data_IF_522201365787
#
_entry.id   IF_522201365787
#
_cell.length_a   1.000
_cell.length_b   1.000
_cell.length_c   1.000
_cell.angle_alpha   90.00
_cell.angle_beta   90.00
_cell.angle_gamma   90.00
#
_symmetry.space_group_name_H-M   'P 1'
#
loop_
_entity.id
_entity.type
_entity.pdbx_description
1 polymer ?
#
# COMPACT_ATOMS: atom_id res chain seq x y z
N UNK A 1 18.29 -9.49 -39.06
CA UNK A 1 19.38 -7.88 -38.71
C UNK A 1 19.20 -6.36 -39.79
N UNK A 2 18.90 -6.52 -40.88
CA UNK A 2 18.69 -5.77 -41.45
C UNK A 2 16.98 -5.24 -41.37
N UNK A 3 16.15 -6.22 -41.32
CA UNK A 3 14.85 -6.19 -41.60
C UNK A 3 13.93 -5.81 -40.20
N UNK A 4 14.83 -6.69 -39.44
CA UNK A 4 14.48 -5.82 -37.60
C UNK A 4 14.73 -4.63 -37.08
N UNK A 5 15.61 -4.00 -37.84
CA UNK A 5 16.04 -2.72 -38.09
C UNK A 5 14.58 -2.17 -38.71
N UNK A 6 14.44 -2.32 -39.29
CA UNK A 6 12.96 -1.75 -40.39
C UNK A 6 11.55 -1.98 -39.58
N UNK A 7 11.22 -3.27 -39.37
CA UNK A 7 10.36 -2.99 -38.69
C UNK A 7 10.48 -2.75 -37.10
N UNK A 8 11.51 -2.84 -36.01
CA UNK A 8 11.16 -1.76 -34.95
C UNK A 8 11.65 -0.23 -35.61
N UNK A 9 11.81 0.46 -36.43
CA UNK A 9 11.37 1.58 -37.38
C UNK A 9 10.35 2.20 -37.23
N UNK A 10 9.15 0.94 -37.99
CA UNK A 10 8.15 1.19 -38.87
C UNK A 10 7.13 1.32 -37.35
N UNK A 11 7.69 0.20 -36.39
CA UNK A 11 7.08 0.37 -35.23
C UNK A 11 6.83 1.42 -34.33
N UNK A 12 8.49 1.91 -34.23
CA UNK A 12 8.50 3.33 -33.51
C UNK A 12 7.50 4.28 -34.52
N UNK A 13 7.75 4.63 -35.82
CA UNK A 13 7.12 5.46 -36.37
C UNK A 13 5.13 5.60 -36.26
N UNK A 14 4.86 4.09 -36.26
CA UNK A 14 3.30 4.46 -36.10
C UNK A 14 3.10 4.32 -34.26
N UNK A 15 3.63 3.79 -33.85
CA UNK A 15 3.35 4.51 -32.05
C UNK A 15 3.21 6.14 -31.88
N UNK A 16 4.71 6.71 -32.76
CA UNK A 16 4.39 8.01 -32.32
C UNK A 16 3.31 8.84 -33.18
N UNK A 17 2.89 8.17 -34.73
CA UNK A 17 2.06 8.86 -35.30
C UNK A 17 0.33 8.32 -34.10
N UNK A 18 0.57 7.29 -33.90
CA UNK A 18 -0.88 6.89 -32.88
C UNK A 18 -0.81 8.06 -31.80
N UNK A 19 0.72 8.41 -31.15
CA UNK A 19 0.16 9.40 -29.86
C UNK A 19 0.15 10.59 -30.36
N UNK A 20 0.45 11.35 -31.61
CA UNK A 20 0.39 12.22 -31.80
C UNK A 20 -1.21 12.75 -32.66
N UNK A 21 -1.50 11.90 -33.28
CA UNK A 21 -2.94 11.72 -33.17
C UNK A 21 -4.31 11.83 -31.75
N UNK A 22 -3.86 10.88 -31.10
CA UNK A 22 -4.60 11.05 -29.69
C UNK A 22 -4.56 12.16 -28.82
N UNK A 23 -2.93 12.93 -28.90
CA UNK A 23 -2.74 14.48 -28.18
C UNK A 23 -3.81 15.12 -28.63
N UNK A 24 -3.43 14.88 -30.56
CA UNK A 24 -4.96 16.12 -31.28
C UNK A 24 -6.04 16.19 -31.13
N UNK A 25 -6.59 14.80 -30.84
CA UNK A 25 -7.90 14.53 -30.70
C UNK A 25 -8.61 15.20 -29.13
N UNK A 26 -7.81 14.66 -28.24
CA UNK A 26 -7.49 14.89 -26.86
C UNK A 26 -7.71 16.82 -27.01
N UNK A 27 -6.48 17.66 -27.44
CA UNK A 27 -6.55 18.98 -27.33
C UNK A 27 -7.86 19.34 -28.23
N UNK A 28 -8.60 18.86 -29.53
CA UNK A 28 -10.00 19.18 -30.00
C UNK A 28 -11.12 18.72 -28.50
N UNK A 29 -10.88 17.79 -28.39
CA UNK A 29 -11.70 17.55 -27.46
C UNK A 29 -11.74 18.38 -25.92
N UNK A 30 -10.68 18.76 -25.67
CA UNK A 30 -10.87 20.44 -24.74
C UNK A 30 -11.15 21.27 -25.45
N UNK A 31 -10.66 21.53 -26.47
CA UNK A 31 -11.21 22.89 -26.80
C UNK A 31 -12.62 22.88 -27.07
N UNK A 32 -13.51 22.08 -27.61
CA UNK A 32 -14.48 21.77 -27.55
C UNK A 32 -15.25 21.93 -26.31
N UNK A 33 -15.46 21.34 -25.06
CA UNK A 33 -15.61 21.40 -23.81
C UNK A 33 -15.45 23.18 -23.50
N UNK A 34 -14.17 23.90 -23.77
CA UNK A 34 -14.02 24.98 -23.07
C UNK A 34 -14.81 26.27 -24.02
N UNK A 35 -14.97 25.74 -25.17
CA UNK A 35 -15.37 26.53 -26.32
C UNK A 35 -17.48 26.62 -25.85
N UNK A 36 -17.68 25.35 -25.09
CA UNK A 36 -19.06 25.22 -24.80
C UNK A 36 -19.37 24.43 -23.62
N UNK A 37 -19.51 24.13 -22.73
CA UNK A 37 -18.78 23.20 -21.36
C UNK A 37 -20.51 22.38 -22.02
N UNK A 38 -21.80 22.79 -21.68
CA UNK A 38 -23.12 22.56 -21.49
C UNK A 38 -23.24 21.44 -22.98
N UNK A 39 -22.63 22.04 -24.71
CA UNK A 39 -23.19 21.38 -25.63
C UNK A 39 -21.98 20.16 -25.70
N UNK A 40 -21.30 20.22 -24.60
CA UNK A 40 -19.57 19.03 -24.47
C UNK A 40 -20.47 17.91 -23.85
N UNK A 41 -20.89 18.46 -23.00
CA UNK A 41 -21.66 17.73 -21.35
C UNK A 41 -23.12 16.94 -22.00
N UNK A 42 -23.90 17.52 -23.10
CA UNK A 42 -25.03 17.34 -23.56
C UNK A 42 -24.56 16.31 -24.06
N UNK A 43 -23.50 16.10 -25.15
CA UNK A 43 -23.26 14.92 -26.12
C UNK A 43 -22.44 13.93 -25.82
N UNK A 44 -21.97 14.39 -23.83
CA UNK A 44 -21.34 13.00 -23.55
C UNK A 44 -22.32 12.15 -22.79
N UNK A 45 -23.65 12.79 -22.26
CA UNK A 45 -24.50 12.14 -21.32
C UNK A 45 -25.91 11.52 -21.82
N UNK A 46 -26.24 11.83 -22.82
CA UNK A 46 -27.32 10.61 -23.45
C UNK A 46 -27.91 11.32 -25.17
N UNK A 47 -27.99 10.73 -26.06
CA UNK A 47 -28.96 11.41 -27.13
C UNK A 47 -29.89 12.10 -26.83
N UNK A 48 -30.51 13.14 -27.77
CA UNK A 48 -31.73 13.75 -26.97
C UNK A 48 -32.83 12.58 -27.31
N UNK A 49 -33.62 12.58 -26.03
CA UNK A 49 -34.47 11.87 -25.90
C UNK A 49 -35.82 12.97 -26.24
N UNK A 50 -36.01 13.19 -27.35
CA UNK A 50 -37.41 13.45 -27.75
C UNK A 50 -38.20 12.84 -27.62
N UNK A 51 -39.33 14.00 -26.99
CA UNK A 51 -40.89 13.17 -26.55
C UNK A 51 -41.84 14.39 -26.53
N UNK A 52 -43.09 14.39 -26.56
CA UNK A 52 -44.17 15.44 -26.27
C UNK A 52 -44.29 15.22 -24.90
N UNK A 53 -44.10 15.90 -24.32
CA UNK A 53 -44.88 15.96 -22.62
C UNK A 53 -46.19 16.41 -22.86
N UNK A 54 -46.53 15.42 -22.66
CA UNK A 54 -48.42 15.76 -22.63
C UNK A 54 -48.74 16.91 -21.27
N UNK A 55 -47.81 17.08 -20.48
CA UNK A 55 -47.91 17.79 -19.26
C UNK A 55 -47.62 19.05 -19.44
N UNK A 56 -48.44 20.56 -19.35
CA UNK A 56 -48.34 21.47 -19.85
C UNK A 56 -46.94 21.95 -18.37
N UNK A 57 -46.08 22.97 -19.37
CA UNK A 57 -44.53 23.33 -18.48
C UNK A 57 -45.49 24.17 -17.34
N UNK A 58 -46.34 24.75 -16.75
CA UNK A 58 -46.32 25.19 -15.64
C UNK A 58 -46.26 24.20 -14.33
N UNK A 59 -47.25 23.18 -14.99
CA UNK A 59 -47.64 22.28 -13.96
C UNK A 59 -46.62 20.97 -13.63
N UNK A 60 -45.57 20.91 -14.21
CA UNK A 60 -44.25 20.02 -14.35
C UNK A 60 -43.31 21.35 -13.40
N UNK A 61 -43.07 22.45 -13.42
CA UNK A 61 -42.67 23.27 -12.84
C UNK A 61 -42.84 23.48 -11.32
N UNK A 62 -44.00 23.38 -11.05
CA UNK A 62 -45.07 23.16 -9.67
C UNK A 62 -44.28 22.09 -8.83
N UNK A 63 -44.39 20.74 -9.76
CA UNK A 63 -44.42 19.36 -9.78
C UNK A 63 -42.76 19.44 -9.14
N UNK A 64 -41.91 19.65 -9.60
CA UNK A 64 -40.62 19.75 -9.41
C UNK A 64 -40.32 20.59 -8.03
N UNK A 65 -41.00 21.72 -8.17
CA UNK A 65 -41.07 22.53 -7.26
C UNK A 65 -41.47 22.08 -5.86
N UNK A 66 -42.36 21.69 -5.70
CA UNK A 66 -43.09 20.71 -4.52
C UNK A 66 -41.77 19.58 -4.05
N UNK A 67 -41.23 18.94 -5.20
CA UNK A 67 -40.77 17.71 -4.62
C UNK A 67 -39.40 18.16 -4.47
N UNK A 68 -38.64 18.80 -5.14
CA UNK A 68 -37.06 18.97 -4.90
C UNK A 68 -36.83 20.92 -4.32
N UNK A 69 -37.45 21.40 -4.19
CA UNK A 69 -37.43 22.48 -3.57
C UNK A 69 -37.74 22.71 -2.34
N UNK A 70 -36.72 23.40 -0.77
CA UNK A 70 -36.77 23.84 0.27
C UNK A 70 -37.48 24.63 0.28
N UNK A 71 -38.93 24.39 1.05
CA UNK A 71 -39.69 25.77 1.26
C UNK A 71 -38.48 26.81 1.93
N UNK A 72 -38.26 26.33 2.73
CA UNK A 72 -37.10 27.35 3.84
C UNK A 72 -36.19 27.88 3.39
N UNK A 73 -35.61 27.12 1.64
CA UNK A 73 -34.33 27.72 1.26
C UNK A 73 -34.04 29.25 1.48
N UNK A 74 -35.05 29.88 0.75
CA UNK A 74 -34.59 31.11 1.00
C UNK A 74 -34.49 31.84 2.57
N UNK A 75 -34.93 31.06 3.70
CA UNK A 75 -34.27 31.68 5.16
C UNK A 75 -33.26 31.17 5.26
N UNK A 76 -32.32 32.83 5.52
CA UNK A 76 -31.08 32.29 6.08
C UNK A 76 -30.76 31.43 7.09
N UNK A 77 -30.04 30.77 6.72
CA UNK A 77 -29.30 29.24 8.24
C UNK A 77 -28.93 30.53 9.63
N UNK A 78 -29.46 30.85 10.54
CA UNK A 78 -29.00 31.59 11.41
C UNK A 78 -27.55 30.91 11.63
N UNK A 79 -26.51 32.01 12.76
CA UNK A 79 -25.49 31.36 12.72
C UNK A 79 -25.23 29.88 13.36
N UNK A 80 -24.47 29.68 13.13
CA UNK A 80 -24.08 27.81 13.64
C UNK A 80 -24.00 28.38 15.29
N UNK A 81 -25.17 27.40 15.57
CA UNK A 81 -25.19 27.57 17.30
C UNK A 81 -23.41 27.15 18.02
N UNK A 82 -23.09 28.30 18.82
CA UNK A 82 -21.79 28.21 19.55
C UNK A 82 -21.52 26.95 19.62
N UNK A 83 -20.50 26.74 19.63
CA UNK A 83 -19.33 25.77 19.46
C UNK A 83 -18.67 26.05 20.77
N UNK A 84 -18.58 25.65 21.57
CA UNK A 84 -17.76 25.70 22.71
C UNK A 84 -16.49 25.16 22.28
N UNK A 85 -15.52 26.30 21.71
CA UNK A 85 -14.08 25.68 21.60
C UNK A 85 -13.71 24.99 23.09
N UNK A 86 -12.88 23.78 23.23
CA UNK A 86 -12.17 23.77 23.84
C UNK A 86 -11.25 24.29 25.11
N UNK A 87 -10.66 24.90 25.83
CA UNK A 87 -10.33 25.31 26.00
C UNK A 87 -8.87 25.41 26.03
N UNK A 88 -7.70 25.97 25.61
CA UNK A 88 -6.50 25.13 24.82
C UNK A 88 -6.25 24.44 26.33
N UNK A 89 -5.09 23.80 26.03
CA UNK A 89 -4.20 22.80 27.68
C UNK A 89 -3.50 23.96 28.01
N UNK A 90 -3.21 23.19 29.39
CA UNK A 90 -2.40 24.27 29.98
C UNK A 90 -0.90 24.23 30.23
N UNK A 91 -0.60 23.16 29.66
CA UNK A 91 0.68 22.67 29.73
C UNK A 91 1.22 22.77 27.59
N UNK A 92 1.95 23.40 27.33
CA UNK A 92 2.37 23.40 26.17
C UNK A 92 3.14 22.23 26.08
N UNK A 93 3.44 21.11 24.69
CA UNK A 93 4.11 19.98 25.16
C UNK A 93 4.88 20.43 23.62
N UNK A 94 6.11 19.97 23.52
CA UNK A 94 6.89 20.21 22.14
C UNK A 94 6.14 18.83 21.19
N UNK A 95 5.93 19.27 20.15
CA UNK A 95 4.79 18.22 18.85
C UNK A 95 5.72 17.83 17.94
N UNK A 96 7.17 18.64 17.98
CA UNK A 96 8.12 18.09 16.77
C UNK A 96 8.05 16.90 16.36
N UNK A 97 8.26 16.43 14.95
CA UNK A 97 7.83 15.18 14.41
C UNK A 97 9.52 14.67 15.31
N UNK A 98 10.04 13.60 15.63
CA UNK A 98 10.81 12.82 15.96
C UNK A 98 11.60 12.47 14.64
N UNK A 99 12.91 12.77 14.53
CA UNK A 99 13.52 12.56 13.64
C UNK A 99 13.75 11.30 13.17
N UNK A 100 13.58 10.61 12.11
CA UNK A 100 14.00 9.54 11.47
C UNK A 100 15.01 8.61 12.07
N UNK A 101 16.57 9.01 11.96
CA UNK A 101 17.16 9.00 12.62
C UNK A 101 17.29 8.32 13.96
N UNK A 102 16.87 9.32 14.94
CA UNK A 102 16.60 8.82 16.10
C UNK A 102 15.71 7.58 16.68
N UNK A 103 14.60 7.44 15.65
CA UNK A 103 13.70 6.10 15.52
C UNK A 103 14.60 4.78 15.50
N UNK A 104 14.92 4.64 14.52
CA UNK A 104 15.89 4.09 13.08
C UNK A 104 17.43 3.76 14.85
N UNK A 105 17.84 4.26 15.06
CA UNK A 105 18.80 3.96 15.95
C UNK A 105 18.15 3.31 17.16
N UNK A 106 17.22 4.08 18.02
CA UNK A 106 16.46 3.31 19.13
C UNK A 106 16.25 2.35 18.63
N UNK A 107 15.71 1.21 17.75
CA UNK A 107 15.43 0.12 17.21
C UNK A 107 16.52 -1.13 17.34
N UNK A 108 17.63 -0.21 16.97
CA UNK A 108 18.79 -0.82 16.49
C UNK A 108 19.85 -0.96 17.68
N UNK A 109 19.47 -0.35 18.65
CA UNK A 109 20.03 -0.63 19.79
C UNK A 109 19.64 -1.39 21.05
N UNK A 110 18.30 -1.87 20.70
CA UNK A 110 17.72 -2.95 21.52
C UNK A 110 17.67 -4.67 21.01
N UNK A 111 18.70 -5.12 20.33
CA UNK A 111 19.17 -6.19 19.81
C UNK A 111 18.48 -6.88 18.88
N UNK A 112 18.23 -6.94 17.92
CA UNK A 112 17.91 -7.59 16.74
C UNK A 112 18.19 -7.76 15.46
N UNK A 113 19.39 -8.82 15.39
CA UNK A 113 20.34 -9.76 14.69
C UNK A 113 19.22 -10.02 13.76
N UNK A 114 18.21 -10.04 14.48
CA UNK A 114 17.04 -11.22 13.75
C UNK A 114 16.44 -10.25 12.37
N UNK A 115 15.88 -8.64 13.00
CA UNK A 115 15.55 -7.86 11.65
C UNK A 115 16.37 -7.56 10.67
N UNK A 116 17.65 -7.30 10.70
CA UNK A 116 18.65 -6.91 10.17
C UNK A 116 18.91 -8.12 9.19
N UNK A 117 19.10 -9.27 9.46
CA UNK A 117 19.21 -11.12 8.59
C UNK A 117 18.04 -10.80 7.36
N UNK A 118 16.97 -10.56 8.17
CA UNK A 118 16.11 -10.79 7.09
C UNK A 118 15.66 -9.55 5.78
N UNK A 119 16.35 -8.39 6.26
CA UNK A 119 16.10 -7.23 5.13
C UNK A 119 17.51 -6.92 4.63
N UNK A 120 19.02 -7.14 5.43
CA UNK A 120 20.07 -6.78 4.74
C UNK A 120 20.91 -8.32 3.75
N UNK A 121 20.33 -9.12 3.56
CA UNK A 121 21.39 -10.85 3.32
C UNK A 121 21.03 -10.34 1.68
N UNK A 122 20.00 -9.35 1.19
CA UNK A 122 19.99 -9.28 -0.70
C UNK A 122 19.67 -7.91 -1.29
N UNK A 123 20.65 -7.22 -0.68
CA UNK A 123 20.72 -5.70 -1.28
C UNK A 123 22.10 -5.51 -0.68
N UNK A 124 22.33 -5.57 -1.91
CA UNK A 124 24.12 -4.97 -2.20
C UNK A 124 24.42 -3.64 -1.70
N UNK A 125 25.50 -3.43 -1.38
CA UNK A 125 25.98 -2.36 -0.99
C UNK A 125 24.91 -0.84 -1.54
N UNK A 126 24.31 -0.18 -1.18
CA UNK A 126 23.67 1.12 -1.61
C UNK A 126 24.56 2.30 -2.12
N UNK A 127 24.71 2.68 -3.22
CA UNK A 127 24.92 3.85 -3.92
C UNK A 127 24.02 4.83 -3.41
N UNK A 128 25.07 6.07 -3.03
CA UNK A 128 24.89 7.20 -1.68
C UNK A 128 23.83 8.09 -1.81
N UNK A 129 23.63 8.02 -3.19
CA UNK A 129 22.86 9.75 -3.82
C UNK A 129 21.12 9.67 -4.25
N UNK A 130 20.32 8.90 -4.05
CA UNK A 130 18.98 8.88 -4.45
C UNK A 130 17.78 8.20 -3.82
N UNK A 131 18.78 7.51 -2.27
CA UNK A 131 17.62 7.14 -1.18
C UNK A 131 16.94 8.50 -0.07
N UNK A 132 17.80 9.72 -0.43
CA UNK A 132 16.57 10.78 -0.05
C UNK A 132 15.59 11.39 -0.48
N UNK A 133 15.28 10.68 -2.07
CA UNK A 133 14.15 11.82 -2.55
C UNK A 133 12.66 10.82 -2.34
N UNK A 134 13.21 9.61 -2.85
CA UNK A 134 11.75 8.30 -2.53
C UNK A 134 11.40 8.80 -1.65
N UNK A 135 12.21 8.89 -0.25
CA UNK A 135 11.52 9.07 1.14
C UNK A 135 10.60 10.10 1.42
N UNK A 136 10.98 11.48 0.97
CA UNK A 136 10.40 12.39 1.33
C UNK A 136 9.38 12.73 0.80
N UNK A 137 9.07 12.34 -0.31
CA UNK A 137 7.79 11.91 -1.43
C UNK A 137 6.26 11.15 -0.35
N UNK A 138 7.13 10.56 0.19
CA UNK A 138 5.90 9.54 1.02
C UNK A 138 5.49 10.17 1.99
N UNK A 139 5.67 11.25 2.36
CA UNK A 139 5.69 12.33 3.93
C UNK A 139 4.56 13.32 3.16
N UNK A 140 4.62 13.37 2.41
CA UNK A 140 3.37 14.53 1.48
C UNK A 140 2.33 14.00 0.79
N UNK A 141 1.99 12.62 0.57
CA UNK A 141 1.11 12.27 0.05
C UNK A 141 0.22 11.78 0.80
N UNK A 142 -0.91 12.38 1.94
CA UNK A 142 -2.28 12.17 2.26
C UNK A 142 -3.15 11.71 1.12
N UNK A 143 -2.95 10.61 0.37
CA UNK A 143 -3.69 10.55 -0.10
C UNK A 143 -3.48 8.52 -0.63
N UNK A 144 -4.20 8.07 -0.01
CA UNK A 144 -3.99 6.28 -1.28
C UNK A 144 -4.54 6.14 -2.35
N UNK A 145 -4.74 7.14 -2.96
CA UNK A 145 -5.66 7.25 -4.28
C UNK A 145 -3.69 7.23 -4.96
N UNK A 146 -2.94 8.04 -4.91
CA UNK A 146 -1.75 8.02 -6.22
C UNK A 146 -0.72 6.78 -5.67
N UNK A 147 -1.01 6.28 -4.57
CA UNK A 147 -0.17 4.55 -4.73
C UNK A 147 -0.93 3.74 -5.45
N UNK A 148 -2.05 3.53 -5.25
CA UNK A 148 -2.46 2.91 -6.52
C UNK A 148 -3.18 3.36 -7.76
N UNK A 149 -3.13 4.38 -7.87
CA UNK A 149 -3.35 4.99 -9.61
C UNK A 149 -2.65 4.09 -10.50
N UNK A 150 -2.90 3.37 -11.45
CA UNK A 150 -2.78 2.52 -12.96
C UNK A 150 -1.73 4.00 -13.34
N UNK A 151 -0.52 4.11 -12.81
CA UNK A 151 0.24 4.25 -14.53
C UNK A 151 2.25 4.50 -13.76
N UNK A 152 2.49 5.05 -12.87
CA UNK A 152 3.75 5.15 -12.57
C UNK A 152 4.82 4.33 -11.77
N UNK A 153 4.25 3.17 -11.31
CA UNK A 153 5.78 2.45 -10.77
C UNK A 153 4.11 0.69 -10.66
N UNK A 154 5.13 -0.02 -11.84
CA UNK A 154 4.96 -1.53 -11.61
C UNK A 154 5.90 -1.82 -10.94
N UNK A 155 5.36 -1.36 -9.22
CA UNK A 155 6.23 -2.35 -7.81
C UNK A 155 6.60 -3.34 -8.36
N UNK A 156 7.48 -4.53 -8.76
CA UNK A 156 7.54 -5.99 -8.87
C UNK A 156 8.16 -6.15 -7.57
N UNK A 157 7.17 -5.17 -5.86
CA UNK A 157 7.22 -6.41 -4.86
C UNK A 157 6.48 -7.32 -4.81
N UNK A 158 6.67 -8.19 -5.92
CA UNK A 158 6.32 -9.59 -5.01
C UNK A 158 6.57 -9.74 -3.52
N UNK A 159 4.95 -9.46 -3.06
CA UNK A 159 5.38 -9.99 -1.74
C UNK A 159 5.87 -10.88 -0.88
N UNK A 160 6.70 -11.03 0.23
CA UNK A 160 7.05 -11.59 0.54
C UNK A 160 6.05 -13.47 0.84
N UNK A 161 5.35 -12.96 0.78
CA UNK A 161 3.98 -14.05 0.89
C UNK A 161 3.93 -14.34 -0.53
N UNK A 162 3.83 -13.53 -1.13
CA UNK A 162 3.33 -14.21 -2.83
C UNK A 162 4.83 -15.14 -3.11
N UNK A 163 6.33 -14.49 -2.76
CA UNK A 163 7.24 -15.41 -3.44
C UNK A 163 7.07 -16.42 -2.61
N UNK A 164 6.61 -16.75 -1.25
CA UNK A 164 7.10 -17.82 -0.45
C UNK A 164 5.55 -18.81 -1.00
N UNK A 165 4.88 -18.18 -1.44
CA UNK A 165 3.50 -19.05 -2.46
C UNK A 165 3.70 -20.09 -3.32
N UNK A 166 4.55 -18.75 -4.13
CA UNK A 166 4.76 -19.19 -5.49
C UNK A 166 6.09 -20.57 -5.22
N UNK A 167 7.31 -20.71 -4.42
CA UNK A 167 7.79 -21.40 -3.90
C UNK A 167 7.37 -22.94 -3.31
N UNK A 168 6.11 -22.46 -2.69
CA UNK A 168 5.68 -23.90 -1.90
C UNK A 168 4.91 -24.27 -3.04
N UNK A 169 4.19 -24.00 -4.00
CA UNK A 169 2.85 -24.36 -4.86
C UNK A 169 4.38 -24.86 -5.97
N UNK A 170 4.94 -24.33 -6.14
CA UNK A 170 6.06 -25.12 -7.12
C UNK A 170 6.82 -26.41 -6.49
N UNK A 171 7.01 -26.13 -5.47
CA UNK A 171 7.74 -27.52 -4.57
C UNK A 171 6.45 -28.83 -4.50
N UNK A 172 5.23 -28.51 -4.27
CA UNK A 172 4.46 -29.59 -4.46
C UNK A 172 3.92 -30.48 -6.08
N UNK A 173 3.92 -29.11 -6.62
CA UNK A 173 3.75 -29.81 -8.37
C UNK A 173 5.23 -30.27 -8.39
N UNK A 174 6.65 -30.06 -7.95
CA UNK A 174 7.94 -31.07 -8.07
C UNK A 174 7.83 -32.12 -7.60
N UNK A 175 6.67 -32.76 -6.21
CA UNK A 175 7.00 -33.69 -5.84
C UNK A 175 6.06 -34.58 -6.43
N UNK A 176 4.55 -33.93 -7.00
CA UNK A 176 3.49 -34.74 -8.03
C UNK A 176 3.72 -34.96 -9.47
N UNK A 177 4.27 -34.07 -9.68
CA UNK A 177 5.15 -34.93 -10.96
C UNK A 177 6.61 -35.62 -11.16
N UNK A 178 7.04 -35.93 -10.11
CA UNK A 178 7.89 -36.34 -9.99
C UNK A 178 8.76 -37.77 -10.47
N UNK A 179 9.52 -37.72 -11.53
CA UNK A 179 10.06 -39.15 -12.04
C UNK A 179 10.06 -40.73 -11.43
N UNK A 180 10.35 -40.23 -10.03
CA UNK A 180 10.77 -41.50 -9.45
C UNK A 180 9.37 -41.54 -8.65
N UNK A 181 9.21 -42.88 -9.41
CA UNK A 181 7.70 -43.24 -8.41
C UNK A 181 7.87 -43.25 -6.93
N UNK A 182 8.93 -43.22 -6.24
CA UNK A 182 8.81 -43.56 -4.89
C UNK A 182 8.67 -42.31 -4.40
N UNK A 183 9.37 -41.24 -4.94
CA UNK A 183 8.78 -39.69 -4.81
C UNK A 183 7.27 -39.35 -5.15
N UNK A 184 6.53 -39.66 -6.01
CA UNK A 184 5.49 -39.44 -6.38
C UNK A 184 4.32 -40.35 -5.10
N UNK A 185 4.52 -41.26 -4.71
CA UNK A 185 3.54 -42.25 -4.05
C UNK A 185 3.96 -42.09 -2.39
N UNK A 186 4.84 -41.80 -2.40
CA UNK A 186 5.28 -41.10 -0.74
C UNK A 186 3.92 -40.09 -0.81
N UNK A 187 3.34 -39.24 -0.77
CA UNK A 187 2.97 -38.14 -1.16
C UNK A 187 3.17 -37.17 0.05
N UNK A 188 4.35 -36.93 -0.12
CA UNK A 188 5.10 -35.76 0.39
C UNK A 188 4.13 -34.89 0.94
N UNK A 189 3.84 -34.10 2.40
CA UNK A 189 3.47 -32.91 2.95
C UNK A 189 4.48 -31.88 2.59
N UNK A 190 4.07 -30.42 1.81
CA UNK A 190 5.32 -29.60 1.79
C UNK A 190 4.58 -28.99 3.02
N UNK A 191 5.36 -28.66 4.01
CA UNK A 191 5.54 -27.89 5.21
C UNK A 191 5.09 -26.32 5.17
N UNK A 192 3.74 -26.33 5.80
CA UNK A 192 2.93 -24.94 5.34
C UNK A 192 3.02 -24.04 6.46
N UNK A 193 2.68 -23.23 6.84
CA UNK A 193 1.59 -22.88 8.53
C UNK A 193 0.10 -23.34 8.15
N UNK A 194 -0.38 -23.08 9.37
CA UNK A 194 -1.84 -23.60 9.74
C UNK A 194 -2.82 -22.43 8.70
N UNK A 195 -2.46 -21.24 8.45
CA UNK A 195 -3.61 -20.10 8.06
C UNK A 195 -3.47 -20.73 6.65
N UNK A 196 -2.98 -21.30 5.84
CA UNK A 196 -2.68 -21.31 4.14
C UNK A 196 -1.92 -22.54 4.32
N UNK A 197 -2.31 -24.15 3.53
CA UNK A 197 -1.55 -24.93 2.84
C UNK A 197 -1.41 -25.07 1.23
N UNK A 198 -0.78 -25.86 0.83
CA UNK A 198 0.10 -25.75 -0.60
C UNK A 198 -0.65 -26.32 -1.16
N UNK A 199 -0.70 -27.66 -0.97
CA UNK A 199 -1.68 -28.64 -1.49
C UNK A 199 -3.04 -28.30 -2.51
N UNK A 200 -3.69 -27.69 -0.70
CA UNK A 200 -5.49 -27.31 -1.75
C UNK A 200 -4.94 -25.82 -2.45
N UNK A 201 -4.38 -24.84 -2.43
CA UNK A 201 -3.69 -23.78 -3.05
C UNK A 201 -3.51 -24.57 -4.56
N UNK A 202 -2.43 -25.77 -5.15
CA UNK A 202 -2.17 -26.11 -6.01
C UNK A 202 -3.77 -26.52 -6.53
N UNK A 203 -4.38 -27.61 -5.75
CA UNK A 203 -5.65 -28.22 -6.10
C UNK A 203 -6.68 -27.12 -6.66
N UNK A 204 -7.11 -26.22 -6.05
CA UNK A 204 -7.35 -24.83 -6.45
C UNK A 204 -7.50 -24.53 -8.07
N UNK A 205 -6.07 -24.16 -8.14
CA UNK A 205 -5.37 -23.48 -8.88
C UNK A 205 -5.54 -24.33 -10.29
N UNK A 206 -5.51 -25.83 -10.35
CA UNK A 206 -5.18 -26.87 -10.97
C UNK A 206 -7.24 -26.83 -11.71
N UNK A 207 -7.90 -26.73 -10.71
CA UNK A 207 -9.19 -27.09 -11.05
C UNK A 207 -10.21 -25.18 -11.67
N UNK A 208 -8.93 -24.35 -11.48
CA UNK A 208 -9.55 -23.15 -12.35
C UNK A 208 -8.64 -23.40 -13.87
N UNK A 209 -7.33 -23.79 -13.49
CA UNK A 209 -6.69 -23.98 -14.97
C UNK A 209 -7.21 -24.73 -15.75
N UNK A 210 -7.82 -26.60 -15.52
CA UNK A 210 -9.07 -26.79 -16.11
C UNK A 210 -10.47 -26.68 -16.56
N UNK A 211 -10.95 -25.60 -15.84
CA UNK A 211 -12.21 -24.58 -15.57
C UNK A 211 -11.69 -23.66 -17.09
N UNK A 212 -10.82 -22.61 -17.40
CA UNK A 212 -10.10 -21.97 -18.22
C UNK A 212 -10.45 -22.64 -19.03
N UNK A 213 -9.43 -24.00 -19.11
CA UNK A 213 -9.65 -24.79 -20.44
C UNK A 213 -11.17 -24.79 -21.11
N UNK A 214 -11.56 -25.25 -20.48
CA UNK A 214 -13.84 -25.47 -20.88
C UNK A 214 -13.78 -24.03 -21.72
N UNK A 215 -13.20 -22.69 -20.70
CA UNK A 215 -14.04 -21.59 -21.75
C UNK A 215 -13.21 -21.43 -22.55
N UNK A 216 -12.00 -22.24 -22.51
CA UNK A 216 -10.96 -21.64 -23.99
C UNK A 216 -10.51 -20.62 -24.28
N UNK A 217 -10.57 -19.94 -25.51
CA UNK A 217 -10.67 -18.30 -25.52
C UNK A 217 -11.39 -17.78 -25.73
N UNK A 218 -11.36 -16.46 -24.56
CA UNK A 218 -12.46 -15.40 -23.74
C UNK A 218 -11.65 -14.25 -25.00
N UNK A 219 -13.01 -13.25 -25.51
CA UNK A 219 -12.60 -12.26 -25.58
C UNK A 219 -12.11 -10.64 -24.63
N UNK A 220 -10.93 -10.97 -24.80
CA UNK A 220 -10.13 -9.78 -24.24
C UNK A 220 -10.02 -7.99 -24.74
N UNK A 221 -11.32 -7.66 -24.19
CA UNK A 221 -11.59 -6.14 -24.02
C UNK A 221 -12.24 -5.56 -25.69
N UNK A 222 -12.16 -4.99 -26.14
CA UNK A 222 -12.86 -4.18 -27.70
C UNK A 222 -12.19 -5.20 -28.76
N UNK A 223 -11.27 -6.42 -28.50
CA UNK A 223 -10.14 -6.53 -30.06
C UNK A 223 -11.08 -7.36 -30.81
N UNK A 224 -12.29 -8.11 -30.11
CA UNK A 224 -13.14 -9.28 -30.60
C UNK A 224 -12.57 -10.63 -30.14
N UNK A 225 -13.14 -11.50 -30.83
CA UNK A 225 -13.19 -12.87 -30.47
C UNK A 225 -11.57 -13.33 -31.41
N UNK A 226 -10.75 -14.12 -31.07
CA UNK A 226 -9.97 -14.80 -32.01
C UNK A 226 -8.22 -13.70 -31.87
N UNK A 227 -8.51 -12.30 -31.41
CA UNK A 227 -6.98 -11.83 -31.36
C UNK A 227 -6.75 -11.96 -29.54
N UNK A 228 -5.30 -12.17 -29.65
CA UNK A 228 -4.25 -12.04 -28.47
C UNK A 228 -3.32 -13.49 -28.19
N UNK A 229 -2.72 -13.73 -27.50
CA UNK A 229 -1.87 -15.57 -26.92
C UNK A 229 -3.01 -16.17 -27.47
N UNK A 230 -2.27 -17.65 -27.98
CA UNK A 230 -3.09 -18.64 -28.13
C UNK A 230 -3.13 -19.11 -26.60
N UNK A 231 -4.84 -19.62 -25.69
CA UNK A 231 -4.77 -19.86 -24.38
C UNK A 231 -3.85 -21.26 -24.40
N UNK A 232 -3.14 -21.32 -23.57
CA UNK A 232 -2.46 -22.72 -22.89
C UNK A 232 -3.49 -23.58 -22.23
N UNK A 233 -3.17 -24.88 -22.78
CA UNK A 233 -4.60 -25.73 -22.08
C UNK A 233 -3.88 -26.64 -21.29
N UNK A 234 -4.24 -26.96 -19.80
CA UNK A 234 -3.37 -27.97 -19.18
C UNK A 234 -3.19 -29.52 -19.32
N UNK A 235 -4.31 -29.77 -19.96
CA UNK A 235 -4.59 -31.04 -20.86
C UNK A 235 -2.83 -31.56 -21.51
N UNK A 236 -2.50 -30.04 -22.28
CA UNK A 236 -2.06 -30.29 -23.06
C UNK A 236 -0.06 -30.08 -22.88
N UNK A 237 -0.13 -29.06 -21.97
CA UNK A 237 1.18 -28.72 -21.11
C UNK A 237 1.99 -29.63 -20.84
N UNK A 238 3.33 -29.56 -21.21
CA UNK A 238 4.12 -30.34 -20.77
C UNK A 238 4.52 -29.81 -19.08
N UNK A 239 5.66 -30.92 -18.14
CA UNK A 239 6.06 -30.78 -17.09
C UNK A 239 6.38 -29.48 -16.40
N UNK A 240 6.95 -28.74 -17.45
CA UNK A 240 7.63 -27.44 -16.98
C UNK A 240 6.82 -26.34 -16.97
N UNK A 241 6.05 -26.58 -18.49
CA UNK A 241 4.97 -25.66 -18.79
C UNK A 241 3.39 -25.77 -17.27
N UNK A 242 3.51 -26.54 -17.06
CA UNK A 242 2.30 -27.04 -15.87
C UNK A 242 2.62 -26.22 -15.01
N UNK A 243 4.06 -26.45 -14.60
CA UNK A 243 4.79 -25.97 -12.93
C UNK A 243 4.52 -24.31 -13.49
N UNK A 244 4.89 -23.56 -14.68
CA UNK A 244 4.98 -22.02 -14.80
C UNK A 244 3.15 -21.47 -14.42
N UNK A 245 2.37 -22.41 -15.48
CA UNK A 245 0.73 -22.11 -15.38
C UNK A 245 0.65 -22.19 -14.00
N UNK A 246 0.63 -22.97 -13.31
CA UNK A 246 0.40 -22.93 -11.55
C UNK A 246 0.80 -21.48 -11.08
N UNK A 247 2.25 -20.96 -11.28
CA UNK A 247 2.91 -20.29 -10.60
C UNK A 247 2.12 -19.16 -10.82
N UNK A 248 2.29 -19.19 -12.15
CA UNK A 248 1.31 -17.82 -12.80
C UNK A 248 0.25 -17.44 -12.64
N UNK A 249 -0.60 -18.44 -12.36
CA UNK A 249 -2.32 -18.55 -12.32
C UNK A 249 -2.00 -18.13 -10.61
N UNK A 250 -1.02 -19.02 -9.64
CA UNK A 250 -1.33 -18.49 -8.10
C UNK A 250 -1.15 -16.61 -8.16
N UNK A 251 -0.08 -16.41 -8.89
CA UNK A 251 -0.06 -14.73 -8.71
C UNK A 251 -0.83 -13.78 -9.39
N UNK A 252 -1.41 -14.37 -10.38
CA UNK A 252 -2.93 -13.53 -11.02
C UNK A 252 -4.08 -13.74 -9.91
N UNK A 253 -4.32 -14.98 -9.11
CA UNK A 253 -5.34 -15.06 -8.23
C UNK A 253 -5.25 -14.10 -7.16
N UNK A 254 -3.57 -13.40 -6.47
CA UNK A 254 -3.48 -12.51 -5.16
C UNK A 254 -3.77 -11.10 -6.01
N UNK A 255 -3.26 -11.33 -7.23
CA UNK A 255 -3.68 -9.84 -8.12
C UNK A 255 -5.25 -9.27 -7.64
N UNK A 256 -5.87 -10.69 -8.27
CA UNK A 256 -7.04 -10.03 -8.58
C UNK A 256 -7.45 -10.08 -6.94
N UNK A 257 -7.41 -10.49 -6.10
CA UNK A 257 -7.63 -10.32 -4.83
C UNK A 257 -7.28 -8.95 -4.46
N UNK A 258 -6.01 -8.58 -4.30
CA UNK A 258 -5.46 -7.65 -4.61
C UNK A 258 -6.67 -5.85 -5.20
N UNK A 259 -6.65 -5.95 -6.07
CA UNK A 259 -7.73 -5.39 -7.17
C UNK A 259 -9.18 -5.36 -6.71
N UNK A 260 -9.71 -6.52 -6.24
CA UNK A 260 -10.90 -6.59 -5.45
C UNK A 260 -11.30 -5.95 -4.19
N UNK A 261 -10.05 -5.94 -3.43
CA UNK A 261 -9.92 -5.13 -2.08
C UNK A 261 -9.97 -4.00 -2.85
N UNK A 262 -8.73 -3.44 -3.25
CA UNK A 262 -8.28 -2.10 -3.97
C UNK A 262 -9.66 -1.24 -4.61
N UNK A 263 -10.61 -2.22 -5.21
CA UNK A 263 -11.81 -1.79 -5.63
C UNK A 263 -12.90 -1.23 -4.89
N UNK A 264 -12.73 -1.02 -3.64
CA UNK A 264 -13.85 -0.22 -2.65
C UNK A 264 -14.62 -1.56 -2.25
N UNK A 265 -14.52 -3.08 -2.36
CA UNK A 265 -15.63 -3.42 -1.89
C UNK A 265 -15.64 -3.48 -0.17
N UNK A 266 -17.21 -4.03 -0.40
CA UNK A 266 -17.41 -3.39 1.08
C UNK A 266 -17.37 -4.43 1.98
N UNK A 267 -17.38 -5.78 1.58
CA UNK A 267 -16.71 -7.11 2.28
C UNK A 267 -15.56 -7.30 2.99
N UNK A 268 -14.81 -6.61 1.67
CA UNK A 268 -13.58 -6.33 2.16
C UNK A 268 -13.17 -5.00 3.63
N UNK A 269 -13.88 -4.28 2.98
CA UNK A 269 -13.72 -3.10 4.53
C UNK A 269 -14.28 -3.49 5.41
N UNK A 270 -15.94 -4.18 5.41
CA UNK A 270 -16.47 -4.49 6.71
C UNK A 270 -15.28 -5.93 7.33
N UNK A 271 -14.80 -6.38 7.04
CA UNK A 271 -13.64 -7.24 7.56
C UNK A 271 -11.95 -6.71 7.72
N UNK A 272 -11.70 -5.69 7.87
CA UNK A 272 -10.71 -5.01 7.90
C UNK A 272 -9.51 -4.94 7.00
N UNK A 273 -9.88 -5.97 6.17
CA UNK A 273 -9.08 -5.99 5.42
C UNK A 273 -7.89 -5.23 4.79
N UNK A 274 -8.48 -3.85 4.62
CA UNK A 274 -7.82 -2.82 4.50
C UNK A 274 -6.40 -2.52 5.29
N UNK A 275 -6.87 -2.00 6.49
CA UNK A 275 -5.41 -2.14 7.34
C UNK A 275 -5.22 -3.07 7.91
N UNK A 276 -5.32 -4.69 7.54
CA UNK A 276 -4.57 -5.41 8.27
C UNK A 276 -3.41 -5.36 8.65
N UNK A 277 -2.50 -5.19 7.26
CA UNK A 277 -1.26 -5.07 7.02
C UNK A 277 -0.61 -3.69 7.51
N UNK A 278 -1.34 -2.96 7.74
CA UNK A 278 -1.09 -1.37 8.09
C UNK A 278 -0.88 -1.82 9.95
N UNK A 279 -2.11 -2.60 10.46
CA UNK A 279 -2.36 -2.99 11.80
C UNK A 279 -1.09 -4.11 12.58
N UNK A 280 -0.78 -4.52 11.42
CA UNK A 280 0.29 -5.70 11.25
C UNK A 280 1.23 -5.59 12.20
N UNK A 281 1.94 -4.23 11.35
CA UNK A 281 2.94 -3.43 11.30
C UNK A 281 3.18 -2.47 12.64
N UNK A 282 1.72 -1.69 12.83
CA UNK A 282 1.48 -0.99 14.03
C UNK A 282 1.82 -1.94 15.16
N UNK A 283 1.30 -3.00 15.30
CA UNK A 283 1.09 -3.88 16.11
C UNK A 283 2.68 -4.08 16.96
N UNK A 284 3.22 -4.16 15.95
CA UNK A 284 5.33 -4.97 15.87
C UNK A 284 5.66 -3.72 16.34
N UNK A 285 5.53 -2.68 15.85
CA UNK A 285 5.91 -1.56 16.33
C UNK A 285 5.81 -1.25 17.96
N UNK A 286 4.36 -1.20 18.07
CA UNK A 286 3.99 -1.01 19.65
C UNK A 286 4.48 -1.72 20.24
N UNK A 287 5.13 -3.21 20.21
CA UNK A 287 5.56 -3.97 20.99
C UNK A 287 6.90 -3.68 20.81
N UNK A 288 7.87 -2.62 20.34
CA UNK A 288 9.17 -2.68 20.53
C UNK A 288 9.03 -1.52 21.14
N UNK A 289 8.00 -0.52 20.86
CA UNK A 289 8.25 0.42 22.23
C UNK A 289 7.97 0.40 23.55
N UNK A 290 6.52 -0.43 23.52
CA UNK A 290 6.46 -0.73 24.98
C UNK A 290 7.87 -1.52 25.30
N UNK A 291 8.63 -2.43 25.15
CA UNK A 291 9.76 -3.04 25.42
C UNK A 291 10.34 -1.51 26.12
N UNK A 292 10.73 -0.80 25.29
CA UNK A 292 11.51 0.52 25.32
C UNK A 292 11.32 1.65 26.63
N UNK A 293 9.76 1.87 26.65
CA UNK A 293 9.23 2.30 27.89
C UNK A 293 8.96 2.06 28.73
N UNK A 294 8.84 0.22 29.24
CA UNK A 294 9.05 -0.44 30.54
C UNK A 294 10.46 -0.39 30.83
N UNK A 295 11.74 -0.12 30.09
CA UNK A 295 12.76 -0.12 30.21
C UNK A 295 13.14 1.39 30.65
N UNK A 296 12.59 2.05 30.94
CA UNK A 296 12.75 3.51 30.90
C UNK A 296 12.13 4.19 31.94
N UNK A 297 10.75 3.60 32.13
CA UNK A 297 10.31 3.71 33.65
C UNK A 297 10.59 3.00 34.56
N UNK A 298 11.26 1.83 34.32
CA UNK A 298 11.92 1.31 35.50
C UNK A 298 13.07 1.41 35.83
N UNK A 299 13.80 2.44 35.09
CA UNK A 299 14.77 3.06 35.60
C UNK A 299 16.24 1.93 34.98
N UNK A 300 16.00 0.86 34.32
CA UNK A 300 16.86 -0.19 34.00
C UNK A 300 17.63 0.81 32.66
N UNK A 301 18.32 1.44 32.27
CA UNK A 301 19.64 1.37 31.67
C UNK A 301 20.06 0.53 31.51
N UNK A 302 20.45 0.19 30.41
CA UNK A 302 21.49 -0.89 30.37
C UNK A 302 22.92 -0.55 29.89
N UNK A 303 23.64 -1.10 31.11
CA UNK A 303 25.03 -0.42 31.37
C UNK A 303 25.61 -0.30 30.10
N UNK A 304 26.27 1.13 29.96
CA UNK A 304 26.63 1.31 28.36
C UNK A 304 27.84 0.85 28.93
N UNK A 305 28.11 -0.32 27.82
CA UNK A 305 29.81 -0.55 28.20
C UNK A 305 30.73 0.38 27.82
N UNK A 306 31.52 0.69 28.66
CA UNK A 306 32.60 1.62 28.35
C UNK A 306 33.22 1.16 27.22
N UNK A 307 33.33 1.59 26.23
CA UNK A 307 34.06 0.99 24.98
C UNK A 307 35.42 1.52 25.43
N UNK A 308 36.57 0.61 25.66
CA UNK A 308 37.42 0.94 25.89
C UNK A 308 38.78 1.21 24.48
N UNK A 309 38.96 1.82 24.03
CA UNK A 309 39.53 1.97 22.84
C UNK A 309 41.13 1.80 22.90
N UNK A 310 41.61 1.07 22.49
CA UNK A 310 42.96 0.36 22.34
C UNK A 310 43.67 1.38 21.50
N UNK A 311 44.97 1.80 21.78
CA UNK A 311 45.60 2.77 20.80
C UNK A 311 47.25 1.81 20.77
N UNK A 312 47.81 1.97 19.94
CA UNK A 312 48.95 1.30 19.87
C UNK A 312 50.06 2.54 20.64
N UNK A 313 51.24 2.24 21.23
CA UNK A 313 51.88 2.33 22.29
C UNK A 313 52.95 3.14 20.60
N UNK A 314 53.13 4.63 20.77
CA UNK A 314 53.69 5.41 20.31
C UNK A 314 52.71 6.28 19.25
N UNK A 315 51.47 6.12 18.58
CA UNK A 315 50.24 6.52 18.31
C UNK A 315 49.44 7.67 18.88
N UNK A 316 49.16 9.13 18.05
CA UNK A 316 48.14 9.65 18.81
C UNK A 316 46.45 9.40 18.57
N UNK A 317 45.99 9.31 19.55
CA UNK A 317 44.54 9.48 19.69
C UNK A 317 43.79 10.02 18.50
N UNK A 318 43.95 10.28 16.74
CA UNK A 318 43.32 11.08 16.45
C UNK A 318 42.20 11.27 17.21
N UNK A 319 41.47 12.32 17.56
CA UNK A 319 39.87 12.75 18.24
C UNK A 319 39.21 12.91 17.08
N UNK A 320 38.64 12.02 16.85
CA UNK A 320 37.42 11.42 16.05
C UNK A 320 36.14 12.28 16.97
N UNK A 321 35.54 13.45 16.70
CA UNK A 321 35.21 14.40 17.29
C UNK A 321 34.27 13.36 17.73
N UNK A 322 33.45 13.66 19.12
CA UNK A 322 32.62 12.89 19.99
C UNK A 322 31.69 13.28 19.31
N UNK A 323 31.08 12.26 18.69
CA UNK A 323 29.58 11.61 18.29
C UNK A 323 28.97 11.81 19.62
N UNK A 324 28.03 12.64 19.80
CA UNK A 324 27.40 12.68 20.80
C UNK A 324 26.42 11.50 21.16
N UNK A 325 26.74 11.33 21.89
CA UNK A 325 25.70 9.78 22.08
C UNK A 325 24.17 9.96 21.92
N UNK A 326 24.12 9.12 20.76
CA UNK A 326 22.90 9.02 19.90
C UNK A 326 21.31 9.39 21.15
N UNK A 327 20.77 10.21 20.92
CA UNK A 327 19.49 10.79 21.45
C UNK A 327 18.62 10.09 21.37
N UNK A 328 18.68 9.22 22.58
CA UNK A 328 17.24 8.39 23.03
C UNK A 328 15.95 8.62 23.15
N UNK A 329 15.22 7.56 22.24
CA UNK A 329 13.98 7.78 21.77
C UNK A 329 13.02 8.63 22.77
N UNK A 330 13.53 7.78 24.41
CA UNK A 330 12.62 8.28 25.62
C UNK A 330 14.00 8.49 26.77
N UNK A 331 13.37 9.53 27.15
CA UNK A 331 14.41 10.27 28.13
C UNK A 331 14.16 8.95 29.24
N UNK A 332 15.52 8.84 30.24
CA UNK A 332 15.86 7.93 31.22
C UNK A 332 14.93 8.64 32.68
N UNK A 333 14.27 7.83 33.77
CA UNK A 333 13.92 8.53 34.87
C UNK A 333 12.37 9.71 34.86
N UNK A 334 11.83 9.76 33.80
CA UNK A 334 10.03 10.30 33.54
C UNK A 334 9.58 9.31 32.98
N UNK A 335 8.24 9.32 33.44
CA UNK A 335 7.11 8.53 33.23
C UNK A 335 6.29 8.99 31.91
N UNK A 336 6.60 8.04 31.00
CA UNK A 336 5.73 7.83 29.75
C UNK A 336 5.06 7.07 29.64
N UNK A 337 4.12 7.32 28.47
CA UNK A 337 2.80 7.17 28.10
C UNK A 337 2.65 6.52 26.48
N UNK A 338 2.12 5.57 26.28
CA UNK A 338 1.21 5.36 25.07
C UNK A 338 0.49 4.83 24.75
N UNK A 339 -0.42 5.61 23.30
CA UNK A 339 -1.27 5.10 22.94
C UNK A 339 -1.10 4.63 21.14
N UNK A 340 -1.85 3.77 20.75
CA UNK A 340 -1.61 3.20 19.27
C UNK A 340 -2.87 2.97 18.69
N UNK A 341 -3.15 3.11 17.41
CA UNK A 341 -4.14 3.11 17.08
C UNK A 341 -4.70 2.04 16.29
N UNK A 342 -5.11 0.87 16.78
CA UNK A 342 -5.41 -0.22 16.47
C UNK A 342 -6.78 -0.50 16.57
N UNK A 343 -7.75 -0.30 15.59
CA UNK A 343 -8.85 -0.46 14.95
C UNK A 343 -10.31 0.87 15.53
N UNK A 344 -9.34 1.85 15.33
CA UNK A 344 -9.90 3.24 15.74
C UNK A 344 -10.00 3.31 16.74
N UNK A 345 -8.90 3.31 17.80
CA UNK A 345 -9.72 3.75 19.08
C UNK A 345 -8.78 4.59 19.76
N UNK A 346 -7.95 4.86 18.27
CA UNK A 346 -7.16 6.26 19.24
C UNK A 346 -7.51 7.46 19.89
N UNK A 347 -8.35 7.98 20.71
CA UNK A 347 -8.64 8.99 21.49
C UNK A 347 -7.57 9.56 22.13
N UNK A 348 -7.27 10.92 20.92
CA UNK A 348 -6.23 11.71 21.60
C UNK A 348 -6.43 12.75 22.84
N UNK A 349 -5.65 12.44 23.83
CA UNK A 349 -5.37 12.79 25.70
C UNK A 349 -5.95 14.34 25.33
N UNK A 350 -6.87 15.40 25.09
CA UNK A 350 -7.14 16.38 25.37
C UNK A 350 -6.71 17.49 26.13
N UNK A 351 -6.36 17.08 27.50
CA UNK A 351 -5.66 17.40 28.08
C UNK A 351 -4.13 18.19 27.76
N UNK A 352 -3.73 17.50 26.62
CA UNK A 352 -2.38 17.55 26.46
C UNK A 352 -1.89 18.46 25.03
N UNK A 353 -2.76 18.27 23.75
CA UNK A 353 -2.21 19.13 23.08
C UNK A 353 -3.87 18.79 22.07
N UNK A 354 -4.12 20.01 21.48
CA UNK A 354 -5.00 19.44 20.48
C UNK A 354 -4.43 19.91 19.09
N UNK A 355 -4.70 18.73 18.47
CA UNK A 355 -4.24 18.34 16.98
C UNK A 355 -5.10 18.35 15.79
N UNK A 356 -4.86 18.30 14.77
CA UNK A 356 -5.49 18.29 13.40
C UNK A 356 -4.71 16.87 12.73
N UNK A 357 -3.26 16.59 13.46
CA UNK A 357 -2.68 15.45 12.99
C UNK A 357 -3.81 14.18 13.19
N UNK A 358 -3.60 13.41 12.78
CA UNK A 358 -3.82 11.19 13.00
C UNK A 358 -3.07 10.58 13.07
N UNK A 359 -2.19 10.94 14.06
CA UNK A 359 -0.57 9.77 14.19
C UNK A 359 -1.28 8.45 14.12
N UNK A 360 -0.36 7.35 14.21
CA UNK A 360 -0.82 5.77 13.94
C UNK A 360 -0.34 5.68 15.74
N UNK A 361 0.88 6.39 15.90
CA UNK A 361 1.05 5.94 17.52
C UNK A 361 1.80 7.51 18.43
N UNK A 362 1.07 7.63 19.52
CA UNK A 362 1.58 8.69 20.51
C UNK A 362 2.31 7.77 21.47
N UNK A 363 3.31 8.38 21.85
CA UNK A 363 3.86 8.37 23.13
C UNK A 363 3.79 9.66 23.75
N UNK A 364 3.43 10.14 25.00
CA UNK A 364 3.74 11.41 26.00
C UNK A 364 4.34 11.06 27.27
N UNK A 365 4.61 12.09 27.85
CA UNK A 365 4.98 11.88 29.15
C UNK A 365 5.18 13.35 29.76
N UNK A 366 3.99 13.36 30.91
CA UNK A 366 3.68 14.82 31.61
C UNK A 366 4.24 15.62 32.45
N UNK A 367 5.62 14.53 32.50
CA UNK A 367 6.43 15.42 33.73
C UNK A 367 7.19 15.48 32.24
N UNK A 368 7.62 14.88 31.09
CA UNK A 368 8.58 15.81 30.37
C UNK A 368 8.38 16.80 29.84
N UNK A 369 7.07 16.80 29.38
CA UNK A 369 6.56 17.81 28.99
C UNK A 369 6.92 17.70 27.56
N UNK A 370 6.55 16.51 26.76
CA UNK A 370 7.15 16.17 25.30
C UNK A 370 6.07 15.04 24.55
N UNK A 371 5.84 14.81 23.80
CA UNK A 371 4.73 14.21 22.96
C UNK A 371 5.70 13.73 21.92
N UNK A 372 5.71 12.75 21.38
CA UNK A 372 5.79 12.17 20.28
C UNK A 372 4.73 11.42 19.25
N UNK A 373 4.57 11.95 18.27
CA UNK A 373 3.88 11.66 17.23
C UNK A 373 4.99 10.66 15.56
N UNK A 374 4.15 9.74 15.90
CA UNK A 374 4.99 8.29 14.96
C UNK A 374 3.28 8.31 14.07
#
# INVERSE_FOLDING_TARGET
MLWDKVKRKLASLQRSECIRKCRKRKEKERANFFNNPFKYARQLLEDEKSGKLEVTKEKLEQHIRGQYSDPARNNPLGPPGHVSRPAPPTSQFNIMLPKFCQVTQSIQSLGGSTLQSSLTSRWGKPYRHNSQMVWQELTEANSLEILFGRNILQLPLQSINLGNKQGKTRLVQELRESTDQLVRCADAQVRTGWKWKAQVEVDQVISRLQHLEVFGRVQAGWTGLGWGEAPQFWSKANRKERKEMVVSEVTKMEEECLRHILSGCKTALSQGRYRWRHDQVLKKLAETLEVCRQATNSGCSPATKRHIQFVRQGGSAESTTSLRAPARLLSPGKEWSMRVDLGMQLQFPREITITTLLPDIVVWSTTAKTILLI
#
